data_IF_177088033445
#
_entry.id   IF_177088033445
#
_cell.length_a   1.000
_cell.length_b   1.000
_cell.length_c   1.000
_cell.angle_alpha   90.00
_cell.angle_beta   90.00
_cell.angle_gamma   90.00
#
_symmetry.space_group_name_H-M   'P 1'
#
loop_
_entity.id
_entity.type
_entity.pdbx_description
1 polymer ?
#
# COMPACT_ATOMS: atom_id res chain seq x y z
N UNK A 1 2.83 4.36 3.38
CA UNK A 1 4.23 3.19 3.46
C UNK A 1 4.38 2.47 2.20
N UNK A 2 5.73 2.94 1.45
CA UNK A 2 6.14 3.08 0.51
C UNK A 2 6.73 1.47 0.96
N UNK A 3 6.41 -0.09 0.40
CA UNK A 3 6.70 -0.92 0.36
C UNK A 3 7.94 -1.13 -0.53
N UNK A 4 9.42 -1.54 -1.29
CA UNK A 4 10.54 -1.58 -1.97
C UNK A 4 9.88 -2.05 -3.43
N UNK A 5 10.62 -1.21 -4.40
CA UNK A 5 9.89 -1.11 -5.70
C UNK A 5 9.76 -2.42 -6.34
N UNK A 6 11.22 -3.28 -6.47
CA UNK A 6 11.51 -4.30 -6.82
C UNK A 6 10.78 -5.39 -5.75
N UNK A 7 9.91 -5.81 -5.58
CA UNK A 7 9.22 -7.54 -5.60
C UNK A 7 9.71 -8.61 -5.93
N UNK A 8 10.64 -8.84 -6.98
CA UNK A 8 10.90 -9.92 -7.54
C UNK A 8 9.56 -11.32 -8.05
N UNK A 9 8.87 -10.76 -7.92
CA UNK A 9 7.82 -11.91 -8.39
C UNK A 9 7.85 -12.08 -9.95
N UNK A 10 7.55 -12.85 -10.17
CA UNK A 10 7.69 -13.75 -11.28
C UNK A 10 6.08 -14.23 -12.11
N UNK A 11 6.33 -14.05 -13.77
CA UNK A 11 4.70 -14.87 -14.08
C UNK A 11 5.06 -16.07 -14.14
N UNK A 12 4.10 -16.59 -13.98
CA UNK A 12 4.04 -18.22 -13.97
C UNK A 12 4.00 -18.94 -15.25
N UNK A 13 4.75 -18.75 -16.70
CA UNK A 13 4.50 -19.09 -17.59
C UNK A 13 5.95 -19.74 -18.08
N UNK A 14 6.19 -19.96 -19.09
CA UNK A 14 6.75 -20.27 -20.26
C UNK A 14 7.47 -18.47 -21.11
N UNK A 15 8.82 -18.59 -21.06
CA UNK A 15 9.20 -17.23 -22.27
C UNK A 15 8.75 -17.05 -22.77
N UNK A 16 8.82 -17.74 -24.04
CA UNK A 16 8.10 -17.94 -25.32
C UNK A 16 6.69 -17.28 -25.90
N UNK A 17 6.09 -18.29 -24.65
CA UNK A 17 4.56 -17.61 -24.46
C UNK A 17 4.20 -16.16 -24.03
N UNK A 18 4.84 -16.01 -22.73
CA UNK A 18 4.70 -14.48 -22.02
C UNK A 18 5.24 -13.31 -23.36
N UNK A 19 6.48 -13.60 -24.26
CA UNK A 19 6.50 -13.10 -25.47
C UNK A 19 5.28 -13.11 -26.14
N UNK A 20 4.80 -14.13 -26.97
CA UNK A 20 3.79 -14.33 -27.68
C UNK A 20 2.32 -13.22 -27.08
N UNK A 21 2.25 -13.58 -25.59
CA UNK A 21 1.14 -12.69 -25.52
C UNK A 21 1.49 -11.54 -25.48
N UNK A 22 2.24 -10.44 -24.79
CA UNK A 22 3.52 -9.46 -25.09
C UNK A 22 3.24 -8.69 -26.09
N UNK A 23 3.45 -9.53 -27.58
CA UNK A 23 3.47 -9.14 -28.78
C UNK A 23 2.02 -9.22 -29.37
N UNK A 24 0.97 -9.87 -28.69
CA UNK A 24 -0.37 -10.13 -29.04
C UNK A 24 -1.21 -9.31 -27.93
N UNK A 25 -0.40 -8.28 -27.32
CA UNK A 25 -1.37 -7.29 -26.45
C UNK A 25 -2.22 -8.16 -25.33
N UNK A 26 -2.29 -9.01 -25.41
CA UNK A 26 -2.97 -9.43 -24.14
C UNK A 26 -2.53 -9.54 -23.16
N UNK A 27 -2.03 -8.75 -22.34
CA UNK A 27 -0.98 -8.90 -20.84
C UNK A 27 -2.40 -9.15 -19.70
N UNK A 28 -3.67 -9.33 -20.17
CA UNK A 28 -4.32 -9.93 -19.44
C UNK A 28 -4.49 -11.13 -18.47
N UNK A 29 -4.14 -12.50 -19.77
CA UNK A 29 -3.51 -13.75 -19.64
C UNK A 29 -2.63 -13.67 -19.18
N UNK A 30 -1.03 -12.80 -18.72
CA UNK A 30 -0.48 -12.89 -17.79
C UNK A 30 -0.18 -12.36 -16.55
N UNK A 31 -1.28 -11.74 -15.76
CA UNK A 31 -1.48 -11.06 -14.80
C UNK A 31 -2.00 -11.98 -13.57
N UNK A 32 -1.78 -12.79 -13.64
CA UNK A 32 -2.15 -14.03 -12.92
C UNK A 32 -0.68 -14.83 -12.40
N UNK A 33 0.31 -13.17 -11.87
CA UNK A 33 1.67 -13.89 -11.92
C UNK A 33 1.90 -14.21 -10.09
N UNK A 34 2.84 -14.48 -10.10
CA UNK A 34 3.19 -14.88 -8.52
C UNK A 34 2.47 -13.74 -7.25
N UNK A 35 2.71 -13.00 -7.91
CA UNK A 35 2.41 -12.08 -6.48
C UNK A 35 0.90 -12.08 -5.92
N UNK A 36 0.24 -11.80 -7.88
CA UNK A 36 -1.15 -11.58 -7.63
C UNK A 36 -1.71 -13.47 -6.83
N UNK A 37 -1.05 -14.42 -7.06
CA UNK A 37 -1.78 -15.60 -6.72
C UNK A 37 -1.44 -15.41 -4.83
N UNK A 38 0.01 -15.02 -4.66
CA UNK A 38 0.21 -15.09 -3.18
C UNK A 38 -0.86 -14.24 -2.79
N UNK A 39 -0.95 -13.24 -2.88
CA UNK A 39 -1.91 -12.49 -2.21
C UNK A 39 -3.46 -13.06 -2.20
N UNK A 40 -3.14 -13.70 -3.39
CA UNK A 40 -5.17 -14.10 -3.27
C UNK A 40 -4.95 -15.53 -2.61
N UNK A 41 -3.95 -16.42 -2.42
CA UNK A 41 -4.32 -17.96 -2.09
C UNK A 41 -3.35 -17.88 -0.57
N UNK A 42 -2.38 -17.24 -0.16
CA UNK A 42 -1.69 -17.36 0.71
C UNK A 42 -2.17 -16.45 1.94
N UNK A 43 -2.75 -17.36 2.93
CA UNK A 43 -3.34 -16.13 4.40
C UNK A 43 -2.31 -15.66 4.80
N UNK A 44 -0.93 -15.97 5.22
CA UNK A 44 0.39 -15.70 5.75
C UNK A 44 0.82 -14.52 5.05
N UNK A 45 0.29 -14.09 3.93
CA UNK A 45 1.09 -13.09 2.88
C UNK A 45 0.66 -11.68 2.99
N UNK A 46 2.01 -10.77 3.74
CA UNK A 46 1.62 -9.60 4.12
C UNK A 46 1.45 -8.56 3.40
N UNK A 47 1.16 -8.97 1.82
CA UNK A 47 0.49 -8.13 1.37
C UNK A 47 -0.81 -7.90 0.90
N UNK A 48 -1.64 -8.85 1.66
CA UNK A 48 -3.01 -9.28 1.53
C UNK A 48 -4.47 -7.96 2.27
N UNK A 49 -3.25 -7.54 3.17
CA UNK A 49 -4.40 -5.98 3.15
C UNK A 49 -3.92 -4.54 2.11
N UNK A 50 -2.69 -4.82 1.33
CA UNK A 50 -2.43 -3.97 0.15
C UNK A 50 -3.25 -3.82 -0.96
N UNK A 51 -3.71 -3.00 -1.79
CA UNK A 51 -4.21 -2.82 -3.55
C UNK A 51 -3.12 -2.35 -3.92
N UNK A 52 -3.45 -2.70 -5.71
CA UNK A 52 -2.47 -2.15 -6.42
C UNK A 52 -3.67 -2.00 -7.64
N UNK A 53 -3.06 -0.78 -8.51
CA UNK A 53 -3.47 -0.70 -9.52
C UNK A 53 -3.79 -1.10 -11.01
N UNK A 54 -4.27 -1.31 -11.57
CA UNK A 54 -5.05 -2.01 -12.87
C UNK A 54 -3.19 -2.17 -13.85
N UNK A 55 -2.46 -3.03 -14.07
CA UNK A 55 -1.51 -2.88 -14.79
C UNK A 55 -1.89 -2.81 -16.41
N UNK A 56 -1.08 -1.72 -17.37
CA UNK A 56 -1.74 -1.58 -18.44
C UNK A 56 -0.38 -1.69 -19.33
N UNK A 57 0.99 -2.15 -18.92
CA UNK A 57 1.95 -1.75 -19.62
C UNK A 57 2.71 -3.12 -19.49
N UNK A 58 3.34 -3.35 -20.47
CA UNK A 58 3.79 -4.67 -20.48
C UNK A 58 5.28 -5.15 -19.51
N UNK A 59 5.87 -6.15 -19.08
CA UNK A 59 6.83 -6.27 -17.93
C UNK A 59 8.07 -5.66 -18.48
N UNK A 60 8.78 -5.25 -16.86
CA UNK A 60 9.55 -3.93 -16.51
C UNK A 60 10.79 -4.56 -16.56
N UNK A 61 10.96 -6.06 -16.49
CA UNK A 61 12.05 -6.95 -16.73
C UNK A 61 11.96 -7.83 -17.14
N UNK A 62 13.15 -8.62 -17.97
CA UNK A 62 14.15 -8.10 -18.10
C UNK A 62 14.63 -7.56 -19.42
N UNK A 63 15.64 -6.65 -19.68
CA UNK A 63 15.62 -6.10 -20.77
C UNK A 63 17.56 -5.87 -20.81
N UNK A 64 17.85 -6.21 -22.30
CA UNK A 64 19.12 -5.91 -22.40
C UNK A 64 19.11 -4.55 -22.24
N UNK A 65 20.47 -3.56 -21.77
CA UNK A 65 20.69 -2.29 -21.23
C UNK A 65 21.04 -1.92 -22.57
N UNK A 66 20.14 -0.35 -22.82
CA UNK A 66 20.11 0.64 -24.04
C UNK A 66 19.42 -0.29 -25.19
N UNK A 67 18.95 -1.58 -24.96
CA UNK A 67 17.41 -1.69 -26.07
C UNK A 67 16.50 -2.07 -25.27
N UNK A 68 15.09 -2.44 -26.55
CA UNK A 68 13.62 -2.75 -26.38
C UNK A 68 13.36 -3.97 -26.10
N UNK A 69 14.76 -4.89 -26.50
CA UNK A 69 14.52 -6.17 -26.40
C UNK A 69 14.97 -6.88 -25.19
N UNK A 70 13.84 -7.64 -25.10
CA UNK A 70 13.82 -8.58 -23.73
C UNK A 70 14.92 -9.83 -23.72
N UNK A 71 15.86 -9.72 -23.00
CA UNK A 71 16.74 -10.14 -22.39
C UNK A 71 16.90 -11.96 -23.67
N UNK A 72 18.19 -11.33 -24.08
CA UNK A 72 18.99 -11.76 -25.74
C UNK A 72 19.78 -13.08 -25.11
N UNK A 73 20.53 -12.36 -23.88
CA UNK A 73 21.56 -13.63 -23.66
C UNK A 73 21.35 -15.02 -23.32
N UNK A 74 22.13 -16.06 -23.51
CA UNK A 74 21.68 -17.42 -23.36
C UNK A 74 21.48 -17.67 -21.68
N UNK A 75 21.20 -17.33 -20.98
CA UNK A 75 20.29 -17.47 -19.35
C UNK A 75 18.78 -17.26 -19.82
N UNK A 76 18.62 -16.04 -20.62
CA UNK A 76 16.64 -16.12 -21.56
C UNK A 76 16.05 -15.45 -20.31
N UNK A 77 15.98 -14.88 -19.46
CA UNK A 77 15.14 -14.36 -18.75
C UNK A 77 13.95 -14.05 -18.55
N UNK A 78 12.64 -14.80 -18.82
CA UNK A 78 11.84 -14.61 -18.63
C UNK A 78 11.38 -13.11 -18.33
N UNK A 79 10.54 -12.44 -18.95
CA UNK A 79 9.88 -10.89 -18.71
C UNK A 79 8.94 -11.42 -17.56
N UNK A 80 8.75 -10.27 -16.36
CA UNK A 80 7.91 -10.16 -15.67
C UNK A 80 8.06 -8.37 -14.99
N UNK A 81 6.71 -8.19 -14.68
CA UNK A 81 6.27 -7.31 -13.52
C UNK A 81 7.07 -7.47 -12.37
N UNK A 82 8.64 -7.47 -12.12
CA UNK A 82 9.28 -7.69 -10.67
C UNK A 82 8.97 -5.82 -9.88
N UNK A 83 8.84 -4.72 -10.86
CA UNK A 83 8.43 -3.33 -10.01
C UNK A 83 7.11 -2.99 -10.05
N UNK A 84 6.68 -3.07 -8.53
CA UNK A 84 5.43 -2.92 -8.49
C UNK A 84 4.79 -1.71 -7.07
N UNK A 85 3.76 -1.03 -7.28
CA UNK A 85 3.32 0.06 -6.63
C UNK A 85 2.05 -0.43 -5.60
N UNK A 86 1.93 -1.01 -4.20
CA UNK A 86 0.82 -0.85 -3.76
C UNK A 86 0.92 -0.14 -2.54
N UNK A 87 -0.23 -0.18 -2.08
CA UNK A 87 -0.56 1.02 -1.20
C UNK A 87 -1.95 0.53 -0.33
N UNK A 88 -2.02 1.09 1.02
CA UNK A 88 -2.34 0.18 1.85
C UNK A 88 -3.73 1.54 2.33
N UNK A 89 -4.68 1.75 2.90
CA UNK A 89 -6.03 2.93 2.99
C UNK A 89 -6.60 2.41 4.12
N UNK A 90 -7.01 2.78 5.59
CA UNK A 90 -8.06 2.57 6.26
C UNK A 90 -9.00 2.18 5.59
N UNK A 91 -9.36 4.16 4.68
CA UNK A 91 -10.63 4.50 4.51
C UNK A 91 -10.49 4.67 2.76
N UNK A 92 -11.07 3.44 1.98
CA UNK A 92 -10.70 3.38 0.62
C UNK A 92 -11.12 4.85 -0.06
N UNK A 93 -12.11 5.98 0.05
CA UNK A 93 -12.32 6.79 -0.23
C UNK A 93 -11.52 8.23 -0.36
N UNK A 94 -10.36 7.62 0.19
CA UNK A 94 -9.40 8.43 1.08
C UNK A 94 -8.03 8.33 -0.36
N UNK A 95 -7.77 7.56 -0.88
CA UNK A 95 -6.51 7.22 -1.88
C UNK A 95 -7.09 7.06 -2.99
N UNK A 96 -7.06 7.84 -3.77
CA UNK A 96 -7.25 7.66 -5.32
C UNK A 96 -6.18 7.61 -6.18
N UNK A 97 -5.91 6.61 -6.87
CA UNK A 97 -4.76 6.61 -8.12
C UNK A 97 -5.32 7.64 -9.28
N UNK A 98 -4.37 8.36 -9.21
CA UNK A 98 -4.44 9.07 -10.50
C UNK A 98 -4.03 8.42 -11.59
N UNK A 99 -2.75 7.84 -11.54
CA UNK A 99 -1.90 6.94 -12.49
C UNK A 99 -1.23 6.02 -12.19
N UNK A 100 -1.11 4.85 -12.99
CA UNK A 100 0.36 3.81 -12.66
C UNK A 100 0.93 3.53 -14.37
N UNK A 101 1.38 3.70 -14.24
CA UNK A 101 2.63 3.95 -15.74
C UNK A 101 4.03 3.30 -15.78
N UNK A 102 4.44 2.75 -16.51
CA UNK A 102 6.07 2.79 -17.10
C UNK A 102 6.59 3.79 -17.90
N UNK A 103 7.79 3.64 -17.91
CA UNK A 103 8.52 4.62 -18.22
C UNK A 103 9.86 3.66 -19.33
N UNK A 104 10.14 4.25 -20.93
CA UNK A 104 10.99 3.73 -21.59
C UNK A 104 12.47 3.92 -21.45
N UNK A 105 12.59 4.69 -20.12
CA UNK A 105 14.05 4.55 -19.84
C UNK A 105 14.91 3.36 -20.05
N UNK A 106 15.81 3.19 -20.92
CA UNK A 106 16.88 1.99 -21.32
C UNK A 106 17.91 1.86 -20.26
N UNK A 107 18.47 2.81 -19.59
CA UNK A 107 19.27 2.51 -19.11
C UNK A 107 19.83 1.56 -17.82
N UNK A 108 19.08 0.69 -17.69
CA UNK A 108 18.65 -0.75 -16.93
C UNK A 108 18.40 -1.50 -17.66
N UNK A 109 18.59 -3.06 -17.57
CA UNK A 109 17.75 -4.54 -17.76
C UNK A 109 15.57 -3.70 -16.53
N UNK A 110 15.82 -3.08 -16.18
CA UNK A 110 14.61 -2.81 -15.52
C UNK A 110 13.94 -1.67 -16.12
N UNK A 111 12.63 -1.33 -16.43
CA UNK A 111 11.92 0.16 -16.83
C UNK A 111 11.30 0.64 -15.69
N UNK A 112 11.38 1.55 -15.54
CA UNK A 112 10.75 2.96 -14.62
C UNK A 112 9.33 2.77 -14.39
N UNK A 113 9.17 2.76 -13.28
CA UNK A 113 7.69 2.40 -13.32
C UNK A 113 7.26 4.12 -12.21
N UNK A 114 6.35 4.60 -12.20
CA UNK A 114 5.52 5.38 -11.34
C UNK A 114 3.63 5.48 -10.96
N UNK A 115 3.90 5.83 -10.00
CA UNK A 115 1.97 5.95 -9.86
C UNK A 115 1.65 7.21 -8.66
N UNK A 116 1.32 8.41 -9.14
CA UNK A 116 0.30 9.05 -8.79
C UNK A 116 -0.97 8.90 -8.33
N UNK A 117 -1.34 9.43 -6.35
CA UNK A 117 -2.29 9.48 -5.67
C UNK A 117 -2.92 10.56 -5.37
N UNK A 118 -3.98 10.85 -5.39
CA UNK A 118 -4.75 11.96 -4.49
C UNK A 118 -5.28 11.24 -3.18
N UNK A 119 -4.87 11.67 -2.14
CA UNK A 119 -5.40 11.74 -1.04
C UNK A 119 -5.17 12.42 0.21
N UNK A 120 -6.95 12.46 0.56
CA UNK A 120 -7.24 12.62 1.50
C UNK A 120 -6.92 12.38 3.27
N UNK A 121 -6.14 13.80 3.39
CA UNK A 121 -5.81 13.74 4.66
C UNK A 121 -6.78 14.51 6.22
N UNK A 122 -6.84 14.12 7.11
CA UNK A 122 -7.64 14.19 8.36
C UNK A 122 -6.62 15.55 8.76
N UNK A 123 -6.86 17.01 8.34
CA UNK A 123 -6.28 17.73 9.08
C UNK A 123 -6.98 18.01 10.36
N UNK A 124 -6.56 18.40 11.79
CA UNK A 124 -7.00 18.76 12.95
C UNK A 124 -6.50 20.40 12.89
N UNK A 125 -7.33 20.86 13.17
CA UNK A 125 -7.37 22.63 13.99
C UNK A 125 -6.63 22.09 15.02
N UNK A 126 -5.52 23.18 15.18
CA UNK A 126 -4.82 23.08 16.43
C UNK A 126 -5.91 23.73 18.06
N UNK A 127 -6.02 24.80 17.42
CA UNK A 127 -6.49 25.58 18.41
C UNK A 127 -8.04 24.67 18.67
N UNK A 128 -8.61 24.52 17.66
CA UNK A 128 -10.03 23.85 18.28
C UNK A 128 -9.58 22.61 19.33
N UNK A 129 -9.01 21.84 18.64
CA UNK A 129 -8.34 20.59 19.71
C UNK A 129 -7.66 20.71 20.87
N UNK A 130 -7.02 21.47 21.49
CA UNK A 130 -6.57 22.47 22.36
C UNK A 130 -7.32 23.05 23.40
N UNK A 131 -8.65 23.50 23.09
CA UNK A 131 -9.61 24.59 23.34
C UNK A 131 -10.71 23.04 24.14
N UNK A 132 -11.02 21.61 23.15
CA UNK A 132 -11.65 21.04 23.61
C UNK A 132 -10.87 19.78 24.87
N UNK A 133 -10.08 19.93 24.58
CA UNK A 133 -9.40 19.09 25.61
C UNK A 133 -8.99 19.73 27.01
N UNK A 134 -8.74 21.16 26.69
CA UNK A 134 -9.12 21.88 27.67
C UNK A 134 -10.07 22.12 28.89
N UNK A 135 -11.53 21.90 27.82
CA UNK A 135 -12.30 21.69 28.53
C UNK A 135 -12.80 20.66 29.34
N UNK A 136 -12.53 19.31 28.47
CA UNK A 136 -12.77 18.47 29.00
C UNK A 136 -11.65 17.90 30.34
N UNK A 137 -10.42 18.55 30.57
CA UNK A 137 -9.84 18.39 31.50
C UNK A 137 -10.78 19.42 32.55
N UNK A 138 -11.29 20.29 32.55
CA UNK A 138 -11.85 21.12 33.32
C UNK A 138 -13.00 20.19 34.26
N UNK A 139 -14.06 19.94 33.26
CA UNK A 139 -15.31 19.00 33.38
C UNK A 139 -14.49 17.40 34.21
N UNK A 140 -13.86 16.91 33.86
CA UNK A 140 -13.10 15.87 34.68
C UNK A 140 -12.57 15.85 35.85
N UNK A 141 -12.08 17.33 35.63
CA UNK A 141 -11.67 17.57 37.39
C UNK A 141 -12.65 18.13 37.99
N UNK A 142 -13.71 18.50 37.85
CA UNK A 142 -15.15 19.03 38.51
C UNK A 142 -15.72 17.82 39.00
N UNK A 143 -15.55 16.59 38.09
CA UNK A 143 -16.42 15.38 38.19
C UNK A 143 -15.57 14.64 39.34
N UNK A 144 -14.58 14.47 39.13
CA UNK A 144 -13.44 13.95 40.06
C UNK A 144 -13.58 14.80 41.69
N UNK A 145 -13.39 15.97 41.77
CA UNK A 145 -14.28 16.37 42.93
C UNK A 145 -15.02 16.35 43.35
N UNK A 146 -16.46 16.14 42.73
CA UNK A 146 -18.01 15.52 43.10
C UNK A 146 -17.52 14.10 43.76
N UNK A 147 -16.98 13.33 42.65
CA UNK A 147 -16.79 11.72 43.14
C UNK A 147 -16.28 12.00 44.71
N UNK A 148 -14.93 12.77 44.46
CA UNK A 148 -14.58 12.60 46.01
C UNK A 148 -14.77 13.03 47.33
N UNK A 149 -15.89 14.01 46.74
CA UNK A 149 -16.91 14.45 48.11
C UNK A 149 -18.18 13.77 48.33
N UNK A 150 -18.84 12.88 47.50
CA UNK A 150 -19.20 12.28 47.09
C UNK A 150 -18.77 10.62 48.53
N UNK A 151 -17.65 10.76 48.06
CA UNK A 151 -17.06 8.95 48.60
C UNK A 151 -16.54 9.37 50.38
N UNK A 152 -16.17 11.27 50.58
CA UNK A 152 -15.69 11.20 51.72
C UNK A 152 -17.28 11.29 52.56
N UNK A 153 -18.73 11.70 51.96
CA UNK A 153 -19.79 12.15 52.92
C UNK A 153 -20.23 10.74 53.12
N UNK A 154 -19.80 9.54 51.96
CA UNK A 154 -20.49 8.27 52.69
C UNK A 154 -19.44 7.45 53.90
N UNK A 155 -18.09 7.95 53.67
CA UNK A 155 -17.29 7.24 54.83
C UNK A 155 -17.20 7.73 55.93
N UNK A 156 -17.74 9.15 56.23
CA UNK A 156 -18.17 9.81 57.29
C UNK A 156 -19.52 9.67 58.01
N UNK A 157 -20.69 9.33 57.05
CA UNK A 157 -22.16 9.39 57.48
C UNK A 157 -22.30 7.49 58.04
N UNK A 158 -20.79 6.79 57.54
CA UNK A 158 -20.72 5.39 58.05
C UNK A 158 -19.85 5.12 59.32
N UNK A 159 -19.63 6.12 59.45
CA UNK A 159 -18.13 6.41 60.65
C UNK A 159 -17.39 5.03 60.38
N UNK A 160 -17.02 5.03 59.67
CA UNK A 160 -15.61 3.97 59.26
C UNK A 160 -14.33 5.57 59.51
N UNK A 161 -14.57 6.34 59.62
CA UNK A 161 -13.63 7.17 60.19
C UNK A 161 -14.17 8.67 61.00
#
# INVERSE_FOLDING_TARGET
MKLNSDLNYRIDHRRDAIIAAINAGDLASLLHDQLVREIKYNRGCRLRGFSEGPITFNPTYKYDPGSDDYDTSEKHGAPAWCDRILWRSRVATRVNQLHYRRYEANVSDHRPISAAFSITLKTFDKETREKAHADLQAEWFEEQQRLLTAVTKFYVGQALI
#
